data_IF_469450884113
#
_entry.id   IF_469450884113
#
_cell.length_a   1.000
_cell.length_b   1.000
_cell.length_c   1.000
_cell.angle_alpha   90.00
_cell.angle_beta   90.00
_cell.angle_gamma   90.00
#
_symmetry.space_group_name_H-M   'P 1'
#
loop_
_entity.id
_entity.type
_entity.pdbx_description
1 polymer ?
#
# COMPACT_ATOMS: atom_id res chain seq x y z
N UNK A 1 -4.34 27.98 -60.54
CA UNK A 1 -4.20 29.32 -60.47
C UNK A 1 -3.57 30.27 -58.91
N UNK A 2 -2.30 30.35 -58.47
CA UNK A 2 -2.27 30.69 -57.12
C UNK A 2 -2.83 32.56 -57.06
N UNK A 3 -3.27 32.74 -55.42
CA UNK A 3 -2.94 33.91 -54.84
C UNK A 3 -2.23 33.47 -53.86
N UNK A 4 -0.77 34.11 -53.18
CA UNK A 4 -0.06 34.69 -51.92
C UNK A 4 -1.02 35.74 -51.35
N UNK A 5 -0.39 35.71 -49.92
CA UNK A 5 -0.31 37.01 -49.78
C UNK A 5 0.75 36.57 -48.08
N UNK A 6 1.51 36.64 -47.49
CA UNK A 6 2.13 36.76 -46.18
C UNK A 6 1.87 37.74 -45.69
N UNK A 7 1.78 38.28 -43.97
CA UNK A 7 2.33 39.14 -43.39
C UNK A 7 2.04 38.38 -41.70
N UNK A 8 2.98 39.67 -40.99
CA UNK A 8 4.46 39.30 -40.65
C UNK A 8 4.73 38.97 -39.26
N UNK A 9 6.34 39.15 -39.29
CA UNK A 9 6.50 38.36 -37.78
C UNK A 9 6.69 40.39 -37.01
N UNK A 10 6.50 40.29 -35.89
CA UNK A 10 7.20 40.86 -34.46
C UNK A 10 8.19 40.71 -33.83
N UNK A 11 9.19 40.78 -34.11
CA UNK A 11 10.41 40.69 -32.81
C UNK A 11 10.73 42.17 -32.71
N UNK A 12 10.70 42.38 -31.53
CA UNK A 12 11.83 43.79 -30.74
C UNK A 12 10.68 44.02 -29.81
N UNK A 13 11.48 44.01 -28.23
CA UNK A 13 12.58 44.20 -27.93
C UNK A 13 12.91 45.13 -27.11
N UNK A 14 12.71 44.99 -25.68
CA UNK A 14 13.06 45.97 -24.49
C UNK A 14 14.41 45.55 -23.51
N UNK A 15 15.49 45.90 -23.89
CA UNK A 15 17.06 45.90 -23.34
C UNK A 15 16.94 46.76 -22.27
N UNK A 16 17.24 46.63 -20.96
CA UNK A 16 17.78 47.36 -20.04
C UNK A 16 17.46 48.66 -19.56
N UNK A 17 17.73 49.07 -17.94
CA UNK A 17 18.16 50.28 -17.79
C UNK A 17 18.17 49.40 -16.04
N UNK A 18 19.20 49.44 -15.52
CA UNK A 18 20.07 49.38 -14.22
C UNK A 18 19.98 50.52 -13.49
N UNK A 19 19.47 51.51 -12.94
CA UNK A 19 20.43 52.54 -12.21
C UNK A 19 20.22 52.09 -10.74
N UNK A 20 21.20 52.29 -10.08
CA UNK A 20 21.37 52.21 -8.07
C UNK A 20 21.01 53.44 -7.99
N UNK A 21 20.12 53.74 -7.19
CA UNK A 21 20.04 54.56 -5.74
C UNK A 21 19.34 54.69 -4.40
N UNK A 22 21.13 54.55 -4.02
CA UNK A 22 20.60 54.34 -2.63
C UNK A 22 19.95 55.10 -1.84
N UNK A 23 18.88 55.49 -0.94
CA UNK A 23 17.81 56.59 -0.17
C UNK A 23 17.80 55.74 1.22
N UNK A 24 18.38 56.12 2.08
CA UNK A 24 18.06 55.50 3.31
C UNK A 24 16.73 56.18 4.17
N UNK A 25 15.60 55.40 4.18
CA UNK A 25 14.42 56.00 5.36
C UNK A 25 14.22 55.24 6.35
N UNK A 26 14.77 55.88 7.53
CA UNK A 26 14.03 55.61 8.66
C UNK A 26 12.67 55.27 9.03
N UNK A 27 12.25 54.31 8.94
CA UNK A 27 10.71 53.85 9.44
C UNK A 27 10.96 53.44 10.75
N UNK A 28 9.96 54.32 11.69
CA UNK A 28 9.85 53.92 13.27
C UNK A 28 9.01 52.63 13.21
N UNK A 29 9.36 51.81 14.20
CA UNK A 29 8.98 50.83 15.10
C UNK A 29 7.57 50.82 15.34
N UNK A 30 6.31 50.92 15.07
CA UNK A 30 5.47 50.69 15.74
C UNK A 30 4.93 48.89 16.19
N UNK A 31 5.49 48.58 17.35
CA UNK A 31 5.12 46.96 17.80
C UNK A 31 3.39 46.96 18.63
N UNK A 32 2.86 46.44 17.69
CA UNK A 32 1.97 45.69 18.53
C UNK A 32 2.39 44.99 19.65
N UNK A 33 1.91 45.31 20.64
CA UNK A 33 1.27 44.75 22.15
C UNK A 33 0.50 43.82 22.01
N UNK A 34 1.30 42.63 21.82
CA UNK A 34 0.52 41.28 22.35
C UNK A 34 0.67 40.43 23.99
N UNK A 35 -0.65 40.96 24.04
CA UNK A 35 -1.36 40.92 25.40
C UNK A 35 -0.89 39.16 26.05
N UNK A 36 0.19 38.70 26.28
CA UNK A 36 0.38 37.08 26.80
C UNK A 36 -0.29 37.07 28.12
N UNK A 37 -1.62 36.52 27.68
CA UNK A 37 -2.50 36.16 28.81
C UNK A 37 -2.01 35.04 29.19
N UNK A 38 -1.99 34.86 30.66
CA UNK A 38 -1.31 33.60 31.11
C UNK A 38 -2.58 32.74 31.57
N UNK A 39 -2.65 31.80 30.78
CA UNK A 39 -3.83 30.57 31.40
C UNK A 39 -2.34 29.21 31.80
N UNK A 40 -1.69 29.27 32.50
CA UNK A 40 -1.06 27.47 33.63
C UNK A 40 -2.69 27.18 33.85
N UNK A 41 -2.91 26.52 32.82
CA UNK A 41 -3.20 25.16 32.66
C UNK A 41 -2.98 24.10 32.21
N UNK A 42 -1.65 23.18 32.88
CA UNK A 42 -1.44 22.19 32.24
C UNK A 42 -2.05 20.88 31.65
N UNK A 43 -1.82 20.84 30.67
CA UNK A 43 -2.06 19.13 30.20
C UNK A 43 -0.35 19.23 29.69
N UNK A 44 0.34 18.21 31.21
CA UNK A 44 1.71 17.50 31.13
C UNK A 44 1.26 16.12 29.70
N UNK A 45 2.22 16.89 29.05
CA UNK A 45 2.92 15.60 28.39
C UNK A 45 2.63 14.03 28.70
N UNK A 46 1.52 13.91 27.62
CA UNK A 46 1.51 12.25 27.30
C UNK A 46 1.32 12.48 25.96
N UNK A 47 2.40 12.74 25.09
CA UNK A 47 2.80 12.35 23.75
C UNK A 47 3.39 10.77 24.01
N UNK A 48 2.80 9.97 24.79
CA UNK A 48 3.29 8.65 24.52
C UNK A 48 1.93 7.88 23.78
N UNK A 49 0.61 8.51 23.68
CA UNK A 49 -0.47 7.91 23.00
C UNK A 49 -0.35 7.40 21.39
N UNK A 50 -0.28 8.51 20.48
CA UNK A 50 -0.33 8.80 19.25
C UNK A 50 1.00 8.21 18.39
N UNK A 51 1.93 7.73 19.23
CA UNK A 51 3.25 7.19 18.77
C UNK A 51 3.49 5.88 19.15
N UNK A 52 2.60 5.20 20.27
CA UNK A 52 2.35 3.84 20.39
C UNK A 52 1.81 2.94 19.10
N UNK A 53 2.25 3.14 18.21
CA UNK A 53 2.63 1.69 17.41
C UNK A 53 0.91 1.13 16.73
N UNK A 54 0.46 1.58 15.85
CA UNK A 54 -0.62 1.00 15.52
C UNK A 54 -0.70 -0.72 15.29
N UNK A 55 -0.74 -1.57 15.96
CA UNK A 55 0.04 -2.65 15.90
C UNK A 55 0.27 -3.35 14.55
N UNK A 56 -0.51 -2.86 13.45
CA UNK A 56 -0.53 -3.48 11.68
C UNK A 56 0.57 -1.96 10.70
N UNK A 57 1.40 -1.01 11.80
CA UNK A 57 2.06 -0.69 11.32
C UNK A 57 2.24 1.01 11.60
N UNK A 58 2.85 1.48 10.08
CA UNK A 58 2.86 2.93 10.14
C UNK A 58 2.70 4.01 8.90
N UNK A 59 1.91 4.90 8.54
CA UNK A 59 2.00 5.45 7.17
C UNK A 59 3.31 5.42 6.31
N UNK A 60 2.92 4.69 5.31
CA UNK A 60 4.55 4.60 4.10
C UNK A 60 4.82 5.84 3.31
N UNK A 61 5.80 5.58 3.44
CA UNK A 61 6.45 6.79 2.18
C UNK A 61 5.95 6.30 1.00
N UNK A 62 5.31 6.92 -0.16
CA UNK A 62 5.20 6.87 -1.38
C UNK A 62 6.01 6.40 -2.22
N UNK A 63 7.57 6.98 -2.42
CA UNK A 63 8.54 6.42 -2.83
C UNK A 63 9.37 5.04 -2.45
N UNK A 64 8.63 4.46 -1.01
CA UNK A 64 9.27 3.38 -0.50
C UNK A 64 7.89 2.14 -1.22
N UNK A 65 7.32 2.17 -2.08
CA UNK A 65 5.91 1.13 -1.94
C UNK A 65 6.70 0.41 -3.02
N UNK A 66 6.72 -1.04 -2.07
CA UNK A 66 7.20 -2.17 -2.44
C UNK A 66 6.48 -3.13 -3.46
N UNK A 67 5.27 -2.84 -3.60
CA UNK A 67 3.92 -3.36 -4.06
C UNK A 67 2.64 -2.08 -4.13
N UNK A 68 2.13 -2.26 -5.36
CA UNK A 68 0.61 -1.56 -5.03
C UNK A 68 -0.62 -2.96 -5.02
N UNK A 69 -1.77 -2.73 -3.97
CA UNK A 69 -2.86 -3.24 -4.78
C UNK A 69 -3.89 -2.61 -4.89
N UNK A 70 -4.44 -3.06 -5.70
CA UNK A 70 -5.65 -2.38 -6.33
C UNK A 70 -7.09 -2.90 -5.55
N UNK A 71 -7.60 -2.18 -4.80
CA UNK A 71 -9.37 -2.37 -3.66
C UNK A 71 -10.18 -2.08 -4.50
N UNK A 72 -11.57 -2.67 -4.76
CA UNK A 72 -12.51 -2.25 -5.39
C UNK A 72 -13.48 -2.11 -4.02
N UNK A 73 -14.50 -1.24 -3.53
CA UNK A 73 -15.26 -1.24 -2.33
C UNK A 73 -16.94 -1.11 -3.57
N UNK A 74 -17.57 -2.01 -2.87
CA UNK A 74 -19.25 -1.81 -4.03
C UNK A 74 -20.07 -2.95 -3.30
N UNK A 75 -21.06 -2.80 -3.60
CA UNK A 75 -22.57 -3.93 -3.03
C UNK A 75 -22.56 -4.54 -4.16
N UNK A 76 -23.17 -6.07 -3.79
CA UNK A 76 -24.04 -7.16 -4.86
C UNK A 76 -24.95 -6.73 -4.72
N UNK A 77 -25.90 -7.55 -5.41
CA UNK A 77 -27.56 -7.50 -5.74
C UNK A 77 -28.15 -8.41 -4.81
N UNK A 78 -27.22 -8.82 -3.84
CA UNK A 78 -27.68 -9.68 -2.82
C UNK A 78 -27.72 -8.86 -1.60
N UNK A 79 -27.20 -7.64 -1.74
CA UNK A 79 -27.14 -6.95 -0.48
C UNK A 79 -25.89 -6.75 0.35
N UNK A 80 -24.81 -7.47 0.36
CA UNK A 80 -23.74 -7.79 0.63
C UNK A 80 -22.42 -6.80 0.53
N UNK A 81 -22.11 -6.16 1.15
CA UNK A 81 -20.68 -5.14 1.07
C UNK A 81 -19.89 -5.80 0.62
N UNK A 82 -18.68 -5.75 -0.19
CA UNK A 82 -17.76 -5.98 -0.66
C UNK A 82 -16.54 -5.04 -0.60
N UNK A 83 -15.17 -5.39 0.00
CA UNK A 83 -14.17 -5.28 -0.26
C UNK A 83 -13.31 -6.31 -1.14
N UNK A 84 -12.69 -5.99 -2.87
CA UNK A 84 -12.69 -6.95 -3.42
C UNK A 84 -10.53 -6.53 -3.67
N UNK A 85 -10.40 -7.64 -3.81
CA UNK A 85 -8.85 -7.11 -3.62
C UNK A 85 -7.99 -8.50 -4.67
N UNK A 86 -6.56 -8.39 -4.98
CA UNK A 86 -5.86 -10.16 -4.56
C UNK A 86 -5.72 -10.08 -3.29
N UNK A 87 -5.20 -11.55 -3.30
CA UNK A 87 -4.50 -12.15 -1.96
C UNK A 87 -4.13 -11.34 -0.85
N UNK A 88 -4.71 -10.67 0.12
CA UNK A 88 -3.35 -9.74 0.85
C UNK A 88 -3.09 -11.05 1.88
N UNK A 89 -1.71 -11.74 1.39
CA UNK A 89 -0.90 -11.61 2.21
C UNK A 89 0.48 -10.85 1.89
N UNK A 90 1.09 -9.97 2.63
CA UNK A 90 1.55 -9.36 3.29
C UNK A 90 2.99 -9.88 4.21
N UNK A 91 4.27 -9.52 3.70
CA UNK A 91 5.45 -9.71 4.69
C UNK A 91 5.69 -8.76 5.64
N UNK A 92 6.32 -8.84 6.97
CA UNK A 92 6.57 -7.87 7.60
C UNK A 92 7.56 -7.01 6.97
N UNK A 93 7.45 -5.61 7.50
CA UNK A 93 8.57 -4.81 7.03
C UNK A 93 8.14 -4.14 5.49
N UNK A 94 7.09 -5.10 4.96
CA UNK A 94 6.40 -4.28 3.83
C UNK A 94 5.68 -3.06 3.51
N UNK A 95 5.89 -2.21 2.73
CA UNK A 95 5.29 -1.21 2.52
C UNK A 95 4.46 -0.91 0.86
N UNK A 96 2.83 -1.33 1.26
CA UNK A 96 1.85 -1.65 0.21
C UNK A 96 1.15 0.14 -0.07
N UNK A 97 0.99 0.27 -1.61
CA UNK A 97 -0.12 1.18 -1.63
C UNK A 97 -1.22 0.80 -2.31
N UNK A 98 -2.47 0.70 -0.97
CA UNK A 98 -3.69 0.55 -1.49
C UNK A 98 -4.01 1.69 -2.44
N UNK A 99 -4.76 1.07 -3.86
CA UNK A 99 -5.30 1.86 -4.79
C UNK A 99 -6.61 1.75 -4.83
N UNK A 100 -7.45 2.62 -3.97
CA UNK A 100 -8.90 2.23 -3.37
C UNK A 100 -9.85 3.14 -4.36
N UNK A 101 -10.57 2.27 -4.95
CA UNK A 101 -12.30 2.99 -6.00
C UNK A 101 -13.19 2.21 -5.19
N UNK A 102 -14.02 3.72 -5.22
CA UNK A 102 -15.77 2.93 -4.77
C UNK A 102 -16.34 2.71 -6.12
N UNK A 103 -16.64 1.60 -6.41
CA UNK A 103 -17.28 1.14 -7.55
C UNK A 103 -19.06 0.91 -7.54
N UNK A 104 -19.44 0.91 -6.04
CA UNK A 104 -20.35 0.77 -5.32
C UNK A 104 -21.24 2.14 -5.92
N UNK A 105 -22.28 1.94 -5.26
CA UNK A 105 -23.72 3.18 -5.35
C UNK A 105 -23.89 3.84 -4.02
N UNK A 106 -22.97 3.49 -2.92
CA UNK A 106 -22.75 4.01 -1.47
C UNK A 106 -21.90 4.52 -1.08
N UNK A 107 -21.56 5.37 -0.15
CA UNK A 107 -20.30 5.93 0.01
C UNK A 107 -19.86 4.55 0.93
N UNK A 108 -18.39 4.19 1.03
CA UNK A 108 -17.48 3.51 1.42
C UNK A 108 -16.61 4.22 2.33
N UNK A 109 -15.77 3.22 3.05
CA UNK A 109 -14.77 3.50 4.17
C UNK A 109 -13.89 2.17 3.88
N UNK A 110 -12.38 2.37 3.47
CA UNK A 110 -11.34 2.13 3.86
C UNK A 110 -10.50 1.99 4.95
N UNK A 111 -10.69 1.34 6.60
CA UNK A 111 -9.74 1.44 7.46
C UNK A 111 -8.94 0.28 7.92
N UNK A 112 -7.75 0.14 8.34
CA UNK A 112 -6.37 -0.55 8.42
C UNK A 112 -6.49 -0.84 9.43
N UNK A 113 -7.03 -2.11 10.46
CA UNK A 113 -6.35 -1.82 11.84
C UNK A 113 -6.27 -3.52 12.40
N UNK A 114 -6.46 -3.71 13.60
CA UNK A 114 -6.62 -5.37 14.05
C UNK A 114 -8.59 -5.47 14.24
N UNK A 115 -8.48 -6.59 14.33
CA UNK A 115 -9.97 -6.68 14.11
C UNK A 115 -10.76 -6.18 15.62
N UNK A 116 -9.74 -6.20 16.91
CA UNK A 116 -9.72 -5.57 17.75
C UNK A 116 -10.19 -4.56 18.26
N UNK A 117 -9.40 -3.62 17.01
CA UNK A 117 -9.57 -1.80 16.83
C UNK A 117 -10.88 -1.68 16.42
N UNK A 118 -11.67 -2.15 15.16
CA UNK A 118 -12.11 -2.49 14.32
C UNK A 118 -13.28 -2.63 14.99
N UNK A 119 -13.87 -3.01 15.97
CA UNK A 119 -14.59 -3.56 16.83
C UNK A 119 -15.06 -2.34 17.39
N UNK A 120 -13.73 -1.96 18.56
CA UNK A 120 -14.11 -1.05 19.25
C UNK A 120 -14.52 0.53 18.84
N UNK A 121 -13.44 1.17 17.28
CA UNK A 121 -14.21 1.73 16.67
C UNK A 121 -15.41 2.00 16.51
N UNK A 122 -15.98 0.60 15.72
CA UNK A 122 -17.38 1.13 15.34
C UNK A 122 -18.32 0.87 16.58
N UNK A 123 -17.83 1.14 17.65
CA UNK A 123 -18.63 0.47 19.17
C UNK A 123 -19.25 2.55 19.51
N UNK A 124 -17.55 3.17 18.90
CA UNK A 124 -17.51 4.76 19.39
C UNK A 124 -18.18 5.40 18.27
N UNK A 125 -17.84 5.07 17.14
CA UNK A 125 -18.69 6.04 16.07
C UNK A 125 -20.12 5.39 16.11
N UNK A 126 -20.46 4.39 16.59
CA UNK A 126 -21.96 4.16 17.02
C UNK A 126 -22.74 5.08 18.64
N UNK A 127 -21.40 5.53 18.62
CA UNK A 127 -22.16 6.60 20.20
C UNK A 127 -22.08 7.83 19.60
N UNK A 128 -20.79 8.36 18.89
CA UNK A 128 -20.77 9.62 18.40
C UNK A 128 -20.50 9.82 16.77
N UNK A 129 -21.46 10.62 15.99
CA UNK A 129 -21.07 10.30 14.60
C UNK A 129 -19.69 11.72 14.10
N UNK A 130 -18.66 10.83 14.38
CA UNK A 130 -17.12 11.85 14.33
C UNK A 130 -16.99 11.40 13.64
N UNK A 131 -16.40 12.56 11.97
CA UNK A 131 -15.40 12.27 11.22
C UNK A 131 -14.14 11.95 11.31
N UNK A 132 -13.33 11.17 11.31
CA UNK A 132 -11.62 11.11 11.84
C UNK A 132 -11.18 10.37 10.69
N UNK A 133 -10.09 11.39 10.31
CA UNK A 133 -8.79 11.45 8.98
C UNK A 133 -8.10 10.49 9.46
N UNK A 134 -7.66 9.49 9.56
CA UNK A 134 -6.55 9.07 10.22
C UNK A 134 -5.83 8.46 9.43
N UNK A 135 -4.57 8.31 9.05
CA UNK A 135 -3.55 7.87 8.26
C UNK A 135 -3.63 6.66 7.47
N UNK A 136 -4.52 5.87 8.29
CA UNK A 136 -4.86 4.10 8.18
C UNK A 136 -6.14 4.30 7.33
N UNK A 137 -7.09 5.28 6.88
CA UNK A 137 -8.17 5.09 6.80
C UNK A 137 -8.70 6.24 5.40
N UNK A 138 -9.70 5.75 4.50
CA UNK A 138 -10.01 6.59 3.95
C UNK A 138 -11.26 6.97 3.17
N UNK A 139 -11.81 7.56 3.06
CA UNK A 139 -13.46 7.32 3.07
C UNK A 139 -13.90 8.21 1.83
N UNK A 140 -14.77 7.12 0.68
CA UNK A 140 -14.98 7.48 -0.72
C UNK A 140 -16.39 8.05 -1.18
N UNK A 141 -16.58 8.73 -1.77
CA UNK A 141 -18.25 8.71 -2.34
C UNK A 141 -18.50 7.77 -3.65
N UNK A 142 -19.58 7.53 -3.88
CA UNK A 142 -19.99 6.41 -5.10
C UNK A 142 -18.70 7.69 -6.28
N UNK A 143 -17.63 6.06 -7.00
CA UNK A 143 -16.90 6.29 -7.78
C UNK A 143 -15.83 7.76 -7.34
N UNK A 144 -15.85 7.52 -6.44
CA UNK A 144 -14.40 8.25 -6.19
C UNK A 144 -13.26 7.36 -5.97
N UNK A 145 -12.27 7.72 -5.96
CA UNK A 145 -10.84 6.72 -5.69
C UNK A 145 -10.01 7.71 -4.57
N UNK A 146 -9.09 7.42 -4.33
CA UNK A 146 -7.73 7.42 -3.12
C UNK A 146 -6.78 6.52 -3.15
N UNK A 147 -5.77 6.21 -1.89
CA UNK A 147 -4.83 5.92 -1.82
C UNK A 147 -4.25 5.91 -0.51
N UNK A 148 -4.21 4.55 0.08
CA UNK A 148 -3.85 4.74 1.55
C UNK A 148 -2.01 3.59 1.18
N UNK A 149 -1.33 4.55 1.79
CA UNK A 149 0.12 3.72 1.58
C UNK A 149 0.56 3.44 2.98
N UNK A 150 0.82 1.71 3.33
CA UNK A 150 1.05 1.40 4.49
C UNK A 150 2.27 0.69 4.54
N UNK A 151 3.25 0.91 5.82
CA UNK A 151 4.26 -0.24 6.04
C UNK A 151 3.88 -1.01 7.16
N UNK A 152 3.53 -2.74 6.73
CA UNK A 152 3.11 -3.50 7.88
C UNK A 152 4.13 -3.80 8.99
N UNK A 153 4.45 -3.20 9.90
CA UNK A 153 5.18 -3.54 10.68
C UNK A 153 5.50 -4.80 11.61
N UNK A 154 4.44 -5.38 12.00
CA UNK A 154 4.54 -6.47 12.50
C UNK A 154 3.56 -7.50 11.99
N UNK A 155 4.56 -9.23 11.83
CA UNK A 155 3.44 -10.44 11.68
C UNK A 155 1.97 -10.06 12.56
N UNK A 156 0.41 -10.73 11.89
CA UNK A 156 -0.52 -11.25 12.45
C UNK A 156 -1.00 -11.23 11.38
N UNK A 157 -2.69 -11.36 12.17
CA UNK A 157 -4.07 -11.02 11.15
C UNK A 157 -4.50 -9.82 11.53
N UNK A 158 -4.86 -8.82 10.82
CA UNK A 158 -5.28 -8.11 10.65
C UNK A 158 -6.47 -7.91 9.59
N UNK A 159 -7.13 -6.60 9.52
CA UNK A 159 -8.15 -6.40 8.59
C UNK A 159 -8.17 -5.11 8.38
N UNK A 160 -8.93 -4.60 6.73
CA UNK A 160 -9.21 -3.99 6.20
C UNK A 160 -11.28 -4.38 6.23
N UNK A 161 -11.63 -2.83 6.75
CA UNK A 161 -12.94 -2.86 7.37
C UNK A 161 -13.83 -1.19 7.04
N UNK A 162 -14.69 -1.42 6.27
CA UNK A 162 -15.67 -0.10 6.30
C UNK A 162 -16.48 0.01 7.76
N UNK A 163 -16.48 1.03 8.57
CA UNK A 163 -17.36 1.22 9.96
C UNK A 163 -18.60 2.04 9.66
N UNK A 164 -18.51 2.42 8.33
CA UNK A 164 -20.15 3.15 8.67
C UNK A 164 -21.03 2.37 8.93
N UNK A 165 -22.25 2.53 9.69
CA UNK A 165 -23.52 1.59 10.57
C UNK A 165 -23.91 0.99 9.11
N UNK A 166 -23.85 -0.65 9.68
CA UNK A 166 -24.08 -1.77 8.38
C UNK A 166 -23.64 -1.98 8.01
N UNK A 167 -22.60 -1.52 7.64
CA UNK A 167 -21.54 -2.31 6.26
C UNK A 167 -20.55 -3.09 6.68
N UNK A 168 -20.14 -3.01 8.07
CA UNK A 168 -19.22 -3.70 8.30
C UNK A 168 -20.18 -5.22 8.48
N UNK A 169 -21.51 -5.21 9.17
CA UNK A 169 -22.35 -6.61 9.32
C UNK A 169 -22.98 -7.00 8.35
N UNK A 170 -23.02 -6.51 6.92
CA UNK A 170 -23.58 -7.12 5.81
C UNK A 170 -21.90 -7.29 5.03
N UNK A 171 -21.15 -7.59 5.70
CA UNK A 171 -19.81 -8.67 5.35
C UNK A 171 -18.31 -7.57 4.68
N UNK A 172 -18.39 -6.54 4.75
CA UNK A 172 -17.76 -5.54 4.16
C UNK A 172 -16.38 -5.26 4.95
N UNK A 173 -15.73 -6.29 4.76
CA UNK A 173 -14.10 -6.47 5.59
C UNK A 173 -13.21 -8.00 5.03
N UNK A 174 -12.15 -7.40 4.88
CA UNK A 174 -11.51 -8.19 4.41
C UNK A 174 -10.09 -8.59 5.71
N UNK A 175 -9.80 -9.81 6.32
CA UNK A 175 -8.40 -10.29 6.25
C UNK A 175 -7.29 -10.35 5.73
N UNK A 176 -6.51 -9.43 6.41
CA UNK A 176 -5.12 -9.53 6.15
C UNK A 176 -4.12 -9.88 7.09
N UNK A 177 -3.23 -10.92 5.97
CA UNK A 177 -2.43 -12.30 6.65
C UNK A 177 -1.21 -11.23 6.31
N UNK A 178 -0.19 -10.81 7.61
CA UNK A 178 1.19 -10.35 7.74
C UNK A 178 1.97 -11.90 8.24
N UNK A 179 3.23 -12.46 7.44
CA UNK A 179 3.34 -12.89 7.69
C UNK A 179 4.71 -12.72 7.90
N UNK A 180 5.78 -13.01 9.02
CA UNK A 180 7.60 -13.04 9.01
C UNK A 180 8.38 -13.46 7.66
N UNK A 181 7.87 -13.68 7.07
CA UNK A 181 8.32 -14.44 5.58
C UNK A 181 8.63 -13.49 4.94
N UNK A 182 10.18 -13.37 5.38
CA UNK A 182 11.45 -13.16 5.22
C UNK A 182 11.48 -11.72 3.72
N UNK A 183 11.83 -10.61 4.20
CA UNK A 183 12.36 -9.49 3.94
C UNK A 183 13.54 -9.99 2.95
N UNK A 184 13.08 -9.44 1.49
CA UNK A 184 14.23 -10.44 0.69
C UNK A 184 15.92 -9.88 0.48
N UNK A 185 16.00 -10.18 1.72
CA UNK A 185 17.38 -10.11 1.66
C UNK A 185 18.28 -10.58 2.57
N UNK A 186 17.44 -12.26 3.08
CA UNK A 186 18.09 -13.48 3.77
C UNK A 186 18.10 -14.64 3.15
N UNK A 187 17.32 -15.02 2.61
CA UNK A 187 16.39 -16.38 2.05
C UNK A 187 17.58 -17.08 1.34
N UNK A 188 17.78 -18.21 1.65
CA UNK A 188 18.94 -19.12 1.25
C UNK A 188 18.49 -19.25 -0.28
N UNK A 189 19.01 -19.16 -1.58
CA UNK A 189 18.57 -19.75 -2.54
C UNK A 189 19.09 -21.21 -3.14
N UNK A 190 18.24 -22.47 -3.34
CA UNK A 190 18.63 -23.31 -3.74
C UNK A 190 19.16 -23.28 -5.24
N UNK A 191 19.90 -23.48 -6.10
CA UNK A 191 20.17 -24.15 -7.16
C UNK A 191 19.27 -24.83 -8.18
N UNK A 192 18.84 -24.72 -9.46
CA UNK A 192 18.12 -25.78 -10.05
C UNK A 192 17.91 -25.44 -11.80
N UNK A 193 17.57 -26.50 -12.42
CA UNK A 193 17.34 -26.11 -13.74
C UNK A 193 16.16 -26.43 -14.04
N UNK A 194 15.20 -25.93 -14.68
CA UNK A 194 13.74 -26.29 -15.59
C UNK A 194 13.67 -27.75 -16.38
N UNK A 195 13.22 -28.63 -15.74
CA UNK A 195 12.55 -29.66 -16.92
C UNK A 195 11.84 -30.14 -17.72
N UNK A 196 10.85 -29.40 -17.03
CA UNK A 196 9.56 -29.59 -17.55
C UNK A 196 8.49 -28.17 -17.07
N UNK A 197 7.49 -27.62 -18.21
CA UNK A 197 7.16 -26.85 -17.72
C UNK A 197 5.44 -26.98 -18.39
N UNK A 198 4.29 -27.49 -17.35
CA UNK A 198 3.09 -27.69 -17.77
C UNK A 198 2.40 -26.51 -16.91
N UNK A 199 2.39 -25.46 -17.77
CA UNK A 199 1.83 -24.03 -17.64
C UNK A 199 0.14 -24.49 -17.44
N UNK A 200 -0.34 -25.01 -17.96
CA UNK A 200 -2.22 -25.58 -17.49
C UNK A 200 -2.38 -25.67 -16.81
N UNK A 201 -1.53 -26.55 -15.79
CA UNK A 201 -1.26 -27.13 -14.29
C UNK A 201 -0.97 -26.65 -13.33
N UNK A 202 -0.23 -25.31 -13.42
CA UNK A 202 0.49 -24.70 -12.84
C UNK A 202 1.49 -25.18 -12.15
N UNK A 203 2.38 -26.18 -12.52
CA UNK A 203 3.49 -27.06 -12.72
C UNK A 203 4.55 -26.95 -12.99
N UNK A 204 5.73 -26.72 -12.43
CA UNK A 204 7.08 -27.09 -13.09
C UNK A 204 7.92 -28.38 -12.23
N UNK A 205 8.45 -28.95 -13.34
CA UNK A 205 9.80 -30.01 -12.80
C UNK A 205 11.11 -29.37 -12.28
N UNK A 206 11.54 -29.15 -11.77
CA UNK A 206 12.96 -28.76 -11.26
C UNK A 206 14.03 -30.14 -10.74
N UNK A 207 15.07 -29.78 -11.95
CA UNK A 207 16.05 -30.83 -11.10
C UNK A 207 16.55 -30.13 -9.84
N UNK A 208 16.64 -30.03 -8.47
CA UNK A 208 17.15 -28.77 -7.81
C UNK A 208 18.61 -29.76 -6.83
N UNK A 209 19.31 -28.66 -6.43
CA UNK A 209 20.36 -28.59 -5.10
C UNK A 209 19.47 -28.96 -4.15
N UNK A 210 20.26 -29.22 -2.87
CA UNK A 210 20.04 -29.39 -1.54
C UNK A 210 18.81 -28.00 -1.22
N UNK A 211 17.62 -28.34 -1.07
CA UNK A 211 16.32 -27.35 -0.17
C UNK A 211 16.90 -27.34 1.02
N UNK A 212 17.55 -26.57 1.60
CA UNK A 212 18.12 -26.50 3.05
C UNK A 212 16.99 -26.07 3.82
N UNK A 213 15.94 -25.02 3.82
CA UNK A 213 14.42 -24.96 4.36
C UNK A 213 13.82 -25.93 4.38
N UNK A 214 13.83 -26.84 3.86
CA UNK A 214 12.74 -28.09 3.26
C UNK A 214 13.57 -29.18 4.43
N UNK A 215 14.69 -29.52 4.17
CA UNK A 215 15.47 -30.55 4.67
C UNK A 215 15.72 -31.67 3.52
N UNK A 216 15.59 -31.07 2.29
CA UNK A 216 15.34 -31.95 1.62
C UNK A 216 16.91 -32.08 0.85
N UNK A 217 17.33 -33.31 0.43
CA UNK A 217 18.78 -33.17 -0.57
C UNK A 217 18.25 -33.15 -2.47
N UNK A 218 19.13 -32.82 -3.22
CA UNK A 218 19.12 -32.73 -3.98
C UNK A 218 18.24 -33.86 -5.10
N UNK A 219 17.68 -33.60 -6.33
CA UNK A 219 16.53 -34.40 -6.66
C UNK A 219 16.14 -33.83 -7.52
N UNK A 220 15.08 -34.31 -8.18
CA UNK A 220 14.06 -34.30 -9.30
C UNK A 220 12.56 -34.45 -8.97
N UNK A 221 11.82 -33.00 -8.48
CA UNK A 221 10.42 -32.92 -8.08
C UNK A 221 9.45 -32.04 -8.77
N UNK A 222 8.69 -32.19 -8.83
CA UNK A 222 7.23 -31.48 -9.47
C UNK A 222 7.12 -30.56 -8.15
N UNK A 223 7.33 -28.98 -8.46
CA UNK A 223 6.75 -27.76 -7.91
C UNK A 223 5.61 -27.09 -8.11
N UNK A 224 4.48 -26.21 -7.55
CA UNK A 224 3.34 -25.55 -8.15
C UNK A 224 4.98 -24.35 -8.31
N UNK A 225 3.99 -23.47 -9.46
CA UNK A 225 4.67 -21.52 -9.40
C UNK A 225 3.33 -20.75 -9.64
N UNK A 226 3.12 -19.97 -9.59
CA UNK A 226 1.90 -19.00 -10.30
C UNK A 226 1.64 -18.65 -11.31
N UNK A 227 1.15 -18.21 -12.42
CA UNK A 227 1.02 -18.15 -13.65
C UNK A 227 2.33 -17.28 -14.09
N UNK A 228 1.88 -16.11 -13.36
CA UNK A 228 3.41 -15.04 -14.10
C UNK A 228 5.04 -15.23 -13.59
N UNK A 229 4.84 -16.24 -12.81
CA UNK A 229 6.24 -16.83 -12.78
C UNK A 229 6.88 -17.67 -13.59
N UNK A 230 5.60 -19.08 -13.95
CA UNK A 230 5.90 -19.75 -14.98
C UNK A 230 5.81 -19.29 -16.32
N UNK A 231 5.30 -18.22 -16.60
CA UNK A 231 5.57 -17.32 -18.37
C UNK A 231 7.24 -16.96 -18.20
N UNK A 232 8.03 -16.89 -17.00
CA UNK A 232 9.37 -16.40 -17.11
C UNK A 232 10.41 -17.19 -17.31
N UNK A 233 9.54 -18.96 -16.86
CA UNK A 233 10.39 -19.61 -17.04
C UNK A 233 10.60 -20.51 -18.54
N UNK A 234 11.66 -21.28 -18.97
CA UNK A 234 12.30 -22.11 -20.15
C UNK A 234 12.80 -23.55 -19.49
N UNK A 235 12.25 -23.96 -20.47
CA UNK A 235 12.97 -25.57 -20.44
C UNK A 235 14.47 -25.40 -20.26
N UNK A 236 15.09 -26.43 -19.55
CA UNK A 236 16.80 -26.27 -19.72
C UNK A 236 17.35 -24.83 -18.46
N UNK A 237 16.24 -24.35 -18.43
CA UNK A 237 16.75 -22.56 -17.76
C UNK A 237 17.40 -22.89 -16.11
N UNK A 238 18.83 -22.58 -16.32
CA UNK A 238 19.64 -22.46 -14.87
C UNK A 238 18.72 -21.50 -13.98
N UNK A 239 18.34 -22.01 -12.77
CA UNK A 239 17.55 -20.79 -11.76
C UNK A 239 18.10 -21.17 -10.43
N UNK A 240 18.32 -20.01 -9.64
CA UNK A 240 17.95 -20.14 -8.32
C UNK A 240 16.94 -19.89 -7.49
N UNK A 241 16.31 -20.48 -6.90
CA UNK A 241 14.99 -20.28 -6.49
C UNK A 241 14.77 -20.48 -5.12
N UNK A 242 13.79 -20.53 -4.32
CA UNK A 242 12.85 -20.78 -2.94
C UNK A 242 11.80 -21.44 -3.07
N UNK A 243 11.83 -22.49 -2.06
CA UNK A 243 10.31 -23.43 -2.53
C UNK A 243 10.01 -23.85 -1.17
N UNK A 244 8.92 -23.93 -1.10
CA UNK A 244 8.38 -23.87 0.34
C UNK A 244 6.71 -25.20 0.32
N UNK A 245 6.27 -25.39 1.29
CA UNK A 245 4.84 -26.03 1.23
C UNK A 245 4.01 -25.05 2.01
N UNK A 246 2.99 -24.82 0.25
CA UNK A 246 2.20 -23.80 0.56
C UNK A 246 0.47 -24.81 0.32
N UNK A 247 -0.14 -25.02 1.28
CA UNK A 247 -1.51 -25.65 1.58
C UNK A 247 -0.80 -27.15 1.19
N UNK A 248 0.34 -27.46 2.09
CA UNK A 248 0.62 -29.15 1.95
C UNK A 248 1.41 -29.27 0.47
N UNK A 249 1.73 -28.01 -0.48
CA UNK A 249 2.06 -28.62 -1.39
C UNK A 249 3.59 -27.83 -1.75
N UNK A 250 4.76 -28.28 -2.45
CA UNK A 250 5.97 -27.91 -3.04
C UNK A 250 5.67 -26.57 -4.06
N UNK A 251 5.68 -25.33 -3.47
CA UNK A 251 5.56 -24.50 -4.28
C UNK A 251 7.03 -23.41 -4.48
N UNK A 252 7.61 -22.79 -5.69
CA UNK A 252 8.67 -21.81 -5.99
C UNK A 252 7.73 -20.60 -5.11
N UNK A 253 8.50 -20.07 -4.36
CA UNK A 253 8.20 -18.61 -3.63
C UNK A 253 8.96 -17.77 -4.49
N UNK A 254 10.10 -17.57 -4.80
CA UNK A 254 10.88 -17.07 -5.38
C UNK A 254 11.70 -17.58 -6.48
N UNK A 255 12.18 -16.86 -7.33
CA UNK A 255 12.82 -17.45 -8.31
C UNK A 255 13.59 -15.89 -8.93
N UNK A 256 14.88 -15.91 -9.47
CA UNK A 256 16.50 -14.93 -9.89
C UNK A 256 16.71 -15.71 -11.13
#
# INVERSE_FOLDING_TARGET
>A
MPFVISNQTNLQGNQMKKLLLTTTFAMALSLPAYASGTHSDGHGENETAEQATMMIGMPGEATKVDRTIDVTLLENDEGQMLIESEDLNIAAGETIRFNITNKGELEHEFVLDTIERNAEHKIEMAKMDMEHDDPNSIRLDAGASGEVVWTFANAGTFEAACLIAGHYESGMYREIAVSEQMAKADVEYSTGTIKKIDAKAGKVTIIHGPLVTLDMPAMTMVFRADETMIANMSEGQDIEFVADRVKGKLTVTQMK
#
